data_IF_979969905563
#
_entry.id   IF_979969905563
#
_cell.length_a   1.000
_cell.length_b   1.000
_cell.length_c   1.000
_cell.angle_alpha   90.00
_cell.angle_beta   90.00
_cell.angle_gamma   90.00
#
_symmetry.space_group_name_H-M   'P 1'
#
loop_
_entity.id
_entity.type
_entity.pdbx_description
1 polymer ?
#
# COMPACT_ATOMS: atom_id res chain seq x y z
N UNK A 1 -74.39 -30.34 7.41
CA UNK A 1 -73.46 -30.09 8.24
C UNK A 1 -72.03 -29.21 7.94
N UNK A 2 -72.19 -27.68 8.55
CA UNK A 2 -71.09 -27.31 7.91
C UNK A 2 -70.35 -26.77 8.91
N UNK A 3 -69.03 -27.43 9.71
CA UNK A 3 -68.29 -26.61 10.60
C UNK A 3 -66.77 -26.59 10.20
N UNK A 4 -66.33 -25.95 9.32
CA UNK A 4 -65.06 -25.05 10.17
C UNK A 4 -64.17 -25.43 10.32
N UNK A 5 -63.14 -24.60 9.67
CA UNK A 5 -61.40 -24.88 9.74
C UNK A 5 -61.04 -24.32 10.79
N UNK A 6 -59.79 -24.65 11.19
CA UNK A 6 -58.81 -23.96 12.12
C UNK A 6 -57.21 -24.46 11.58
N UNK A 7 -56.78 -23.67 10.83
CA UNK A 7 -55.63 -23.93 10.32
C UNK A 7 -54.72 -22.50 11.45
N UNK A 8 -54.46 -23.43 12.30
CA UNK A 8 -53.34 -22.58 13.17
C UNK A 8 -51.97 -21.97 12.60
N UNK A 9 -51.93 -21.02 11.58
CA UNK A 9 -50.83 -20.32 11.30
C UNK A 9 -49.95 -19.78 12.33
N UNK A 10 -48.62 -20.24 12.64
CA UNK A 10 -47.67 -19.78 13.63
C UNK A 10 -47.00 -18.32 12.84
N UNK A 11 -47.42 -17.11 13.03
CA UNK A 11 -46.61 -16.60 12.50
C UNK A 11 -45.52 -16.02 13.23
N UNK A 12 -44.15 -16.70 12.52
CA UNK A 12 -42.80 -16.15 13.29
C UNK A 12 -42.60 -15.08 12.89
N UNK A 13 -42.72 -14.20 13.53
CA UNK A 13 -42.46 -12.32 13.16
C UNK A 13 -40.63 -12.62 13.12
N UNK A 14 -39.91 -12.93 12.58
CA UNK A 14 -38.58 -12.24 12.38
C UNK A 14 -38.73 -11.17 12.25
N UNK A 15 -38.69 -10.06 13.64
CA UNK A 15 -38.30 -9.07 14.07
C UNK A 15 -36.69 -8.60 13.24
N UNK A 16 -36.54 -8.46 12.47
CA UNK A 16 -35.37 -7.66 11.70
C UNK A 16 -34.92 -6.58 12.36
N UNK A 17 -33.66 -7.21 13.87
CA UNK A 17 -33.28 -5.74 14.67
C UNK A 17 -32.38 -5.28 13.67
N UNK A 18 -32.27 -4.24 12.79
CA UNK A 18 -31.59 -3.94 12.22
C UNK A 18 -31.00 -2.97 13.14
N UNK A 19 -29.35 -3.87 14.33
CA UNK A 19 -28.69 -2.86 14.63
C UNK A 19 -27.79 -2.41 13.71
N UNK A 20 -27.49 -0.95 13.58
CA UNK A 20 -26.73 -0.38 13.19
C UNK A 20 -25.82 -0.03 13.80
N UNK A 21 -24.96 -0.97 13.65
CA UNK A 21 -23.48 -1.12 14.53
C UNK A 21 -22.62 0.07 13.57
N UNK A 22 -22.62 1.12 14.07
CA UNK A 22 -21.79 2.51 12.83
C UNK A 22 -20.56 1.81 12.84
N UNK A 23 -20.27 2.52 11.53
CA UNK A 23 -19.15 2.20 11.24
C UNK A 23 -17.80 2.82 12.07
N UNK A 24 -16.57 2.08 11.84
CA UNK A 24 -15.18 2.77 13.16
C UNK A 24 -14.87 3.61 11.61
N UNK A 25 -14.68 4.86 13.04
CA UNK A 25 -14.36 6.03 12.04
C UNK A 25 -12.62 6.53 12.87
N UNK A 26 -11.90 6.79 12.10
CA UNK A 26 -10.52 7.05 12.60
C UNK A 26 -10.02 8.88 12.65
N UNK A 27 -10.05 8.99 13.52
CA UNK A 27 -9.12 10.24 14.42
C UNK A 27 -7.66 10.49 14.22
N UNK A 28 -7.67 11.20 13.57
CA UNK A 28 -6.29 11.34 13.41
C UNK A 28 -5.65 13.00 13.32
N UNK A 29 -3.92 13.07 14.21
CA UNK A 29 -4.16 14.30 13.74
C UNK A 29 -2.86 14.13 12.88
N UNK A 30 -2.37 14.49 11.78
CA UNK A 30 -0.99 14.24 11.29
C UNK A 30 -0.27 15.19 11.22
N UNK A 31 1.18 14.77 11.79
CA UNK A 31 2.41 15.49 12.23
C UNK A 31 2.79 15.74 11.19
N UNK A 32 3.07 17.16 10.44
CA UNK A 32 3.33 17.57 9.33
C UNK A 32 4.97 17.71 9.51
N UNK A 33 5.64 17.32 10.61
CA UNK A 33 7.54 17.07 10.21
C UNK A 33 7.61 16.06 11.09
N UNK A 34 8.89 15.87 10.76
CA UNK A 34 9.74 14.39 11.63
C UNK A 34 11.04 15.17 11.87
N UNK A 35 11.87 14.72 12.46
CA UNK A 35 13.26 15.10 12.75
C UNK A 35 14.17 14.25 12.51
N UNK A 36 15.25 14.57 11.77
CA UNK A 36 16.62 13.80 11.35
C UNK A 36 16.68 13.06 12.72
N UNK A 37 16.34 11.06 12.49
CA UNK A 37 16.68 10.45 13.33
C UNK A 37 16.53 10.63 14.92
N UNK A 38 15.34 11.06 15.02
CA UNK A 38 13.78 11.13 15.90
C UNK A 38 12.86 10.29 15.71
N UNK A 39 12.11 9.41 16.54
CA UNK A 39 10.95 8.72 16.43
C UNK A 39 10.07 9.64 16.02
N UNK A 40 8.92 9.44 15.59
CA UNK A 40 7.64 10.40 15.25
C UNK A 40 6.70 10.17 15.51
N UNK A 41 6.12 10.85 16.77
CA UNK A 41 4.82 10.37 17.53
C UNK A 41 3.55 10.07 16.67
N UNK A 42 3.03 8.91 16.56
CA UNK A 42 1.91 8.79 16.23
C UNK A 42 0.53 8.66 17.10
N UNK A 43 -0.35 9.02 16.98
CA UNK A 43 -2.00 9.17 18.12
C UNK A 43 -3.03 9.15 17.25
N UNK A 44 -3.71 7.88 17.21
CA UNK A 44 -4.90 7.50 16.74
C UNK A 44 -6.30 7.44 17.70
N UNK A 45 -7.48 8.14 17.30
CA UNK A 45 -8.77 7.54 18.26
C UNK A 45 -9.39 7.09 17.13
N UNK A 46 -10.10 6.02 17.73
CA UNK A 46 -11.52 5.31 16.98
C UNK A 46 -13.02 5.90 17.30
N UNK A 47 -13.27 6.38 17.10
CA UNK A 47 -14.89 6.48 16.85
C UNK A 47 -15.55 5.41 16.75
N UNK A 48 -17.26 4.85 17.52
CA UNK A 48 -17.71 3.82 16.84
C UNK A 48 -17.19 2.63 17.49
N UNK A 49 -15.93 2.45 17.79
CA UNK A 49 -15.04 1.11 18.21
C UNK A 49 -16.19 0.45 18.63
N UNK A 50 -16.52 -0.02 19.65
CA UNK A 50 -17.82 -0.56 19.86
C UNK A 50 -17.14 -1.75 20.44
N UNK A 51 -15.87 -1.70 20.87
CA UNK A 51 -14.84 -2.88 21.14
C UNK A 51 -14.38 -4.31 20.13
N UNK A 52 -14.40 -3.97 19.35
CA UNK A 52 -14.71 -4.80 18.24
C UNK A 52 -13.35 -4.95 17.45
N UNK A 53 -12.24 -4.11 18.00
CA UNK A 53 -10.70 -3.94 17.43
C UNK A 53 -9.94 -4.56 17.51
N UNK A 54 -8.77 -5.71 16.94
CA UNK A 54 -8.49 -6.43 17.20
C UNK A 54 -6.46 -5.82 17.03
N UNK A 55 -6.74 -5.12 15.79
CA UNK A 55 -5.23 -4.37 15.44
C UNK A 55 -5.22 -2.86 15.09
N UNK A 56 -4.41 -1.91 15.89
CA UNK A 56 -4.48 -1.12 14.85
C UNK A 56 -2.46 -0.53 14.48
N UNK A 57 -2.25 -0.24 13.45
CA UNK A 57 -1.37 -0.91 12.75
C UNK A 57 -1.00 0.74 11.65
N UNK A 58 0.02 1.40 11.86
CA UNK A 58 0.54 2.45 10.84
C UNK A 58 1.50 1.89 10.04
N UNK A 59 1.42 1.62 8.32
CA UNK A 59 2.45 1.35 7.48
C UNK A 59 2.86 2.69 6.93
N UNK A 60 4.09 2.57 6.96
CA UNK A 60 5.27 3.56 6.41
C UNK A 60 6.06 3.09 5.62
N UNK A 61 6.52 4.11 4.49
CA UNK A 61 7.68 3.99 3.85
C UNK A 61 8.59 5.24 3.86
N UNK A 62 9.37 5.22 3.32
CA UNK A 62 10.89 6.92 2.81
C UNK A 62 10.02 6.64 1.79
N UNK A 63 10.12 8.18 0.46
CA UNK A 63 10.42 7.85 -1.12
C UNK A 63 11.25 7.07 -1.46
N UNK A 64 12.26 6.69 -0.71
CA UNK A 64 13.89 5.72 -1.74
C UNK A 64 13.34 4.59 -1.11
N UNK A 65 12.34 4.07 -0.55
CA UNK A 65 11.91 2.50 -0.13
C UNK A 65 10.51 2.25 -0.61
N UNK A 66 10.45 1.07 -1.68
CA UNK A 66 9.31 0.65 -2.63
C UNK A 66 8.33 0.50 -1.85
N UNK A 67 8.79 -0.80 -0.57
CA UNK A 67 8.20 -1.31 0.46
C UNK A 67 7.16 -0.41 2.06
N UNK A 68 5.93 -0.84 1.84
CA UNK A 68 5.66 -0.38 3.11
C UNK A 68 5.78 -1.35 4.20
N UNK A 69 6.54 -0.26 5.27
CA UNK A 69 6.70 -1.30 7.04
C UNK A 69 5.67 -1.08 7.72
N UNK A 70 5.30 -1.47 8.84
CA UNK A 70 4.32 -1.01 10.00
C UNK A 70 4.77 -1.25 11.14
N UNK A 71 4.59 -0.29 12.06
CA UNK A 71 4.49 -0.60 13.52
C UNK A 71 2.69 -0.96 13.73
N UNK A 72 2.85 -1.43 15.22
CA UNK A 72 1.71 -1.68 15.73
C UNK A 72 1.32 -0.89 16.97
N UNK A 73 0.48 -0.01 16.63
CA UNK A 73 0.12 0.89 18.17
C UNK A 73 -0.08 0.40 18.98
N UNK A 74 -0.05 0.74 20.50
CA UNK A 74 -0.34 0.04 21.35
C UNK A 74 -1.84 1.12 22.38
N UNK A 75 -2.74 0.15 22.74
CA UNK A 75 -3.97 1.32 23.57
C UNK A 75 -2.89 2.37 24.86
N UNK A 76 -3.20 3.37 24.63
CA UNK A 76 -2.79 4.45 25.53
C UNK A 76 -4.06 5.36 25.78
N UNK A 77 -4.25 5.72 27.15
CA UNK A 77 -5.49 6.44 27.22
C UNK A 77 -6.33 6.10 26.68
N UNK A 78 -7.17 7.05 25.48
CA UNK A 78 -8.53 7.01 25.03
C UNK A 78 -8.26 6.70 23.49
N UNK A 79 -7.37 6.33 23.19
CA UNK A 79 -7.07 6.07 22.26
C UNK A 79 -5.25 4.83 21.55
N UNK A 80 -4.72 4.77 20.57
CA UNK A 80 -3.80 4.37 20.51
C UNK A 80 -2.51 4.89 20.04
N UNK A 81 -0.95 4.68 20.23
CA UNK A 81 0.28 5.38 20.79
C UNK A 81 0.89 4.45 19.92
N UNK A 82 2.07 5.01 19.21
CA UNK A 82 3.19 4.37 18.90
C UNK A 82 4.15 4.98 17.75
N UNK A 83 5.09 4.73 17.22
CA UNK A 83 6.49 5.84 17.18
C UNK A 83 6.66 4.89 15.63
N UNK A 84 6.75 6.09 14.69
CA UNK A 84 7.64 5.48 13.43
C UNK A 84 8.85 5.95 13.32
N UNK A 85 9.93 4.63 13.60
CA UNK A 85 11.25 4.55 13.69
C UNK A 85 11.81 6.00 13.48
N UNK A 86 13.03 6.33 13.99
CA UNK A 86 13.86 7.67 13.20
C UNK A 86 14.39 7.39 11.68
N UNK A 87 14.20 8.48 11.18
CA UNK A 87 14.22 8.36 9.72
C UNK A 87 15.99 9.00 9.49
N UNK A 88 16.24 8.60 8.12
CA UNK A 88 17.56 9.46 8.04
C UNK A 88 17.21 10.83 7.29
N UNK A 89 18.16 11.70 6.99
CA UNK A 89 17.72 13.06 6.21
C UNK A 89 17.55 12.19 4.72
N UNK A 90 18.16 11.41 3.99
CA UNK A 90 18.13 11.38 2.98
C UNK A 90 16.70 10.21 2.63
N UNK A 91 15.74 10.43 3.40
CA UNK A 91 14.45 9.63 3.82
C UNK A 91 13.92 10.88 2.78
N UNK A 92 14.14 12.09 2.89
CA UNK A 92 13.28 13.37 2.24
C UNK A 92 11.75 13.20 3.05
N UNK A 93 10.66 12.39 2.56
CA UNK A 93 9.74 12.48 3.39
C UNK A 93 9.40 11.22 3.80
N UNK A 94 8.66 10.81 4.37
CA UNK A 94 7.75 9.68 4.87
C UNK A 94 6.12 10.06 4.64
N UNK A 95 5.70 8.45 3.77
CA UNK A 95 4.11 8.42 3.57
C UNK A 95 3.64 7.21 4.62
N UNK A 96 3.08 7.29 4.97
CA UNK A 96 2.12 6.63 5.65
C UNK A 96 0.32 6.39 5.36
N UNK A 97 -0.18 5.44 6.23
CA UNK A 97 -1.86 5.34 6.25
C UNK A 97 -1.36 4.81 8.05
N UNK A 98 -2.77 4.47 8.67
CA UNK A 98 -3.46 3.57 9.14
C UNK A 98 -4.24 2.60 8.80
N UNK A 99 -4.29 1.41 9.64
CA UNK A 99 -4.89 0.75 9.23
C UNK A 99 -5.84 0.05 10.59
N UNK A 100 -7.15 -0.22 10.52
CA UNK A 100 -7.90 -0.69 12.46
C UNK A 100 -8.29 -2.02 11.20
N UNK A 101 -7.82 -3.17 11.96
CA UNK A 101 -7.87 -4.42 11.78
C UNK A 101 -9.14 -4.82 12.86
N UNK A 102 -10.34 -4.69 12.83
CA UNK A 102 -11.69 -5.48 13.75
C UNK A 102 -11.43 -6.43 13.39
N UNK A 103 -11.88 -7.70 14.14
CA UNK A 103 -12.37 -8.94 15.22
C UNK A 103 -13.22 -8.91 14.14
N UNK A 104 -13.98 -8.20 13.30
CA UNK A 104 -15.57 -8.98 12.94
C UNK A 104 -15.73 -7.72 11.79
N UNK A 105 -15.47 -7.91 10.54
CA UNK A 105 -15.77 -6.89 9.44
C UNK A 105 -14.07 -6.96 9.03
N UNK A 106 -14.39 -5.95 8.22
CA UNK A 106 -13.19 -5.73 7.01
C UNK A 106 -12.28 -4.80 7.73
N UNK A 107 -10.91 -4.44 7.27
CA UNK A 107 -10.16 -3.58 7.21
C UNK A 107 -10.68 -2.00 7.01
N UNK A 108 -10.49 -1.06 8.22
CA UNK A 108 -11.05 0.57 7.88
C UNK A 108 -9.25 0.71 7.82
N UNK A 109 -9.56 1.83 6.90
CA UNK A 109 -8.05 2.92 6.67
C UNK A 109 -8.24 4.13 6.97
N UNK A 110 -7.23 5.01 7.60
CA UNK A 110 -7.01 6.44 6.65
C UNK A 110 -5.42 6.96 6.23
N UNK A 111 -5.75 8.01 5.20
CA UNK A 111 -7.29 7.95 4.74
C UNK A 111 -8.02 6.68 4.24
N UNK A 112 -9.17 7.00 4.13
CA UNK A 112 -10.48 5.81 3.51
C UNK A 112 -10.01 5.93 2.09
N UNK A 113 -9.93 6.75 1.37
CA UNK A 113 -9.40 6.74 -0.03
C UNK A 113 -8.31 5.78 -0.70
N UNK A 114 -8.04 4.76 -1.07
CA UNK A 114 -6.93 4.30 -1.65
C UNK A 114 -5.57 5.05 -0.81
N UNK A 115 -5.39 4.28 0.71
CA UNK A 115 -4.44 5.21 1.50
C UNK A 115 -2.81 4.60 0.93
N UNK A 116 -2.91 3.50 -0.18
CA UNK A 116 -1.84 2.96 -0.52
C UNK A 116 -1.08 4.53 -1.91
N UNK A 117 -1.63 5.13 -2.12
CA UNK A 117 -1.78 6.04 -3.68
C UNK A 117 -1.92 7.36 -2.96
N UNK A 118 -2.76 8.04 -2.32
CA UNK A 118 -2.95 8.67 -1.55
C UNK A 118 -2.48 8.62 0.08
N UNK A 119 -1.29 8.18 0.45
CA UNK A 119 -0.66 8.54 1.97
C UNK A 119 -0.62 9.45 2.38
N UNK A 120 -0.90 10.02 3.81
CA UNK A 120 -0.02 10.82 4.55
C UNK A 120 1.04 11.39 4.15
N UNK A 121 1.45 12.71 4.21
CA UNK A 121 3.04 12.79 4.21
C UNK A 121 3.40 13.53 5.03
N UNK A 122 4.68 13.12 5.78
CA UNK A 122 5.38 13.63 6.80
C UNK A 122 7.27 14.11 6.07
N UNK A 123 6.98 15.44 6.25
CA UNK A 123 8.30 16.19 5.90
C UNK A 123 9.69 15.80 6.90
N UNK A 124 10.34 15.34 6.37
CA UNK A 124 11.98 14.83 7.43
C UNK A 124 12.96 16.52 7.22
N UNK A 125 13.24 17.04 8.35
CA UNK A 125 13.76 18.38 8.39
C UNK A 125 14.93 18.04 9.10
N UNK A 126 16.44 19.10 9.13
CA UNK A 126 16.95 18.82 9.72
C UNK A 126 17.17 19.14 11.31
N UNK A 127 17.82 18.24 11.89
CA UNK A 127 17.89 18.96 13.29
C UNK A 127 18.02 19.85 13.48
N UNK A 128 16.99 21.31 14.14
CA UNK A 128 17.43 22.77 13.12
C UNK A 128 18.98 22.97 13.73
N UNK A 129 19.15 23.79 12.65
CA UNK A 129 20.33 24.95 12.86
C UNK A 129 19.57 26.46 13.72
N UNK A 130 19.69 26.53 14.77
CA UNK A 130 19.56 27.83 15.07
C UNK A 130 20.04 28.92 14.69
N UNK A 131 20.79 29.12 13.65
CA UNK A 131 21.20 30.35 13.38
C UNK A 131 19.62 31.86 13.59
N UNK A 132 19.83 32.29 14.28
CA UNK A 132 19.34 33.22 14.61
C UNK A 132 19.73 34.45 13.49
N UNK A 133 18.80 34.87 12.19
CA UNK A 133 18.66 35.85 11.29
C UNK A 133 18.91 36.77 11.61
N UNK A 134 20.58 37.39 11.87
CA UNK A 134 21.16 38.87 11.77
C UNK A 134 20.48 39.26 10.22
N UNK A 135 19.68 40.42 10.16
CA UNK A 135 19.30 40.57 8.87
C UNK A 135 20.74 41.54 7.93
N UNK A 136 21.52 41.16 6.76
CA UNK A 136 21.93 41.60 6.12
C UNK A 136 21.29 42.11 4.62
N UNK A 137 20.92 42.96 4.29
CA UNK A 137 20.70 43.88 3.16
C UNK A 137 21.58 43.02 2.00
N UNK A 138 20.93 43.35 1.29
CA UNK A 138 20.86 43.24 -0.49
C UNK A 138 21.32 44.51 -0.96
N UNK A 139 22.11 44.45 -2.04
CA UNK A 139 22.07 43.90 -3.46
C UNK A 139 23.26 44.25 -3.95
N UNK A 140 23.55 44.13 -5.53
CA UNK A 140 22.36 43.89 -6.55
C UNK A 140 23.24 43.05 -7.82
N UNK A 141 22.51 43.00 -8.59
CA UNK A 141 22.49 42.10 -10.07
C UNK A 141 23.61 42.55 -11.01
N UNK A 142 24.13 41.53 -11.33
CA UNK A 142 24.88 41.71 -12.90
C UNK A 142 24.63 40.88 -13.87
N UNK A 143 24.05 41.10 -15.08
CA UNK A 143 23.57 40.50 -16.43
C UNK A 143 25.07 39.63 -16.76
N UNK A 144 25.20 38.46 -17.98
CA UNK A 144 25.70 38.12 -18.45
C UNK A 144 25.26 36.65 -19.51
N UNK A 145 24.90 36.85 -20.62
CA UNK A 145 24.64 36.45 -22.16
C UNK A 145 26.20 35.23 -21.89
N UNK A 146 25.03 33.86 -22.34
CA UNK A 146 26.02 33.42 -23.95
C UNK A 146 25.27 32.13 -24.37
N UNK A 147 25.08 31.85 -25.94
CA UNK A 147 24.83 30.75 -26.46
C UNK A 147 25.90 30.06 -26.48
N UNK A 148 25.73 28.50 -26.30
CA UNK A 148 26.67 27.68 -27.56
C UNK A 148 25.55 26.63 -27.98
N UNK A 149 25.39 26.20 -29.04
CA UNK A 149 25.14 25.12 -29.52
C UNK A 149 25.69 23.86 -29.86
N UNK A 150 25.56 22.39 -29.64
CA UNK A 150 26.20 21.34 -30.15
C UNK A 150 25.22 20.23 -30.48
N UNK A 151 25.39 19.80 -31.86
CA UNK A 151 24.33 18.19 -32.21
C UNK A 151 24.65 17.25 -31.99
N UNK A 152 24.10 16.16 -31.72
CA UNK A 152 23.34 15.12 -31.95
C UNK A 152 24.48 14.21 -31.97
N UNK A 153 23.87 12.86 -31.52
CA UNK A 153 24.01 11.37 -31.85
C UNK A 153 22.65 10.42 -31.50
N UNK A 154 22.06 9.78 -32.19
CA UNK A 154 20.83 8.92 -32.28
C UNK A 154 21.84 7.44 -32.69
N UNK A 155 21.41 6.21 -31.69
CA UNK A 155 21.56 5.05 -31.82
C UNK A 155 20.67 4.14 -31.92
N UNK A 156 20.73 3.40 -33.30
CA UNK A 156 20.26 2.42 -34.34
C UNK A 156 19.23 1.49 -33.14
N UNK A 157 18.47 1.02 -33.98
CA UNK A 157 17.50 0.01 -34.12
C UNK A 157 17.93 -1.15 -33.71
N UNK A 158 18.49 -2.08 -33.21
CA UNK A 158 18.35 -3.35 -32.62
C UNK A 158 16.71 -3.68 -31.85
N UNK A 159 16.38 -4.79 -32.66
CA UNK A 159 14.62 -4.88 -31.96
C UNK A 159 15.23 -5.45 -30.30
N UNK A 160 15.19 -4.55 -29.33
CA UNK A 160 15.27 -4.72 -27.91
C UNK A 160 13.57 -5.24 -27.26
N UNK A 161 13.39 -6.37 -27.11
CA UNK A 161 12.70 -6.77 -26.22
C UNK A 161 11.81 -5.52 -25.47
N UNK A 162 11.14 -4.89 -24.80
CA UNK A 162 11.25 -4.26 -23.87
C UNK A 162 11.37 -4.46 -22.39
N UNK A 163 11.85 -3.82 -21.72
CA UNK A 163 12.62 -4.27 -20.37
C UNK A 163 11.82 -3.71 -19.43
N UNK A 164 11.03 -4.42 -18.33
CA UNK A 164 10.50 -3.70 -17.22
C UNK A 164 11.58 -3.51 -16.33
N UNK A 165 11.99 -2.38 -15.50
CA UNK A 165 12.32 -2.25 -14.47
C UNK A 165 11.78 -3.06 -13.27
N UNK A 166 12.73 -2.87 -12.03
CA UNK A 166 12.17 -3.75 -10.79
C UNK A 166 11.01 -2.57 -9.95
N UNK A 167 11.33 -1.02 -10.62
CA UNK A 167 10.83 -0.26 -10.28
C UNK A 167 9.37 -0.22 -10.78
N UNK A 168 8.93 -0.93 -12.15
CA UNK A 168 7.34 -1.37 -12.48
C UNK A 168 6.72 -2.36 -12.11
N UNK A 169 7.17 -3.19 -10.88
CA UNK A 169 6.39 -4.02 -10.15
C UNK A 169 6.17 -4.53 -8.84
N UNK A 170 5.58 -5.17 -8.67
CA UNK A 170 6.35 -5.11 -6.76
C UNK A 170 5.82 -6.62 -6.40
N UNK A 171 6.24 -7.24 -6.20
CA UNK A 171 5.64 -8.42 -5.05
C UNK A 171 5.31 -8.44 -4.11
N UNK A 172 3.70 -8.33 -4.00
CA UNK A 172 3.40 -7.72 -2.26
C UNK A 172 3.29 -8.88 -1.52
N UNK A 173 2.82 -10.15 -2.02
CA UNK A 173 2.68 -11.23 -1.18
C UNK A 173 3.44 -12.58 -1.82
N UNK A 174 4.08 -13.50 -1.69
CA UNK A 174 4.58 -13.79 -0.12
C UNK A 174 5.96 -12.75 -0.50
N UNK A 175 6.55 -12.35 0.46
CA UNK A 175 7.57 -11.70 0.99
C UNK A 175 9.09 -12.73 0.74
N UNK A 176 9.47 -12.29 -0.38
CA UNK A 176 10.63 -13.29 -0.80
C UNK A 176 11.53 -13.93 0.18
N UNK A 177 11.48 -15.62 0.65
CA UNK A 177 12.30 -15.74 1.54
C UNK A 177 11.23 -16.52 2.90
N UNK A 178 10.25 -15.65 2.55
CA UNK A 178 9.28 -16.00 4.27
C UNK A 178 8.92 -16.62 3.79
N UNK A 179 8.53 -17.56 5.36
CA UNK A 179 7.49 -18.83 5.56
C UNK A 179 6.47 -18.73 5.48
N UNK A 180 5.36 -19.47 5.33
CA UNK A 180 3.77 -19.31 5.00
C UNK A 180 3.28 -20.89 4.80
N UNK A 181 2.28 -20.99 5.97
CA UNK A 181 1.41 -22.03 5.62
C UNK A 181 0.99 -22.23 4.34
N UNK A 182 0.41 -23.94 3.92
CA UNK A 182 0.69 -23.59 2.11
C UNK A 182 -0.93 -23.63 2.21
N UNK A 183 -2.12 -23.53 3.12
CA UNK A 183 -3.08 -23.03 3.10
C UNK A 183 -3.46 -21.68 2.93
N UNK A 184 -2.15 -21.05 3.48
CA UNK A 184 -2.37 -19.22 3.88
C UNK A 184 -1.71 -18.74 2.00
N UNK A 185 -1.09 -19.25 1.35
CA UNK A 185 -0.46 -19.10 0.48
C UNK A 185 -1.06 -18.52 -0.12
N UNK A 186 -0.47 -16.92 -0.56
CA UNK A 186 -1.56 -15.85 -1.43
C UNK A 186 -0.36 -15.60 -2.53
N UNK A 187 -0.51 -15.20 -3.45
CA UNK A 187 0.45 -14.27 -4.86
C UNK A 187 -0.08 -13.08 -5.48
N UNK A 188 0.53 -12.51 -4.63
CA UNK A 188 -0.02 -11.06 -5.38
C UNK A 188 1.02 -10.03 -5.42
N UNK A 189 0.94 -9.29 -6.88
CA UNK A 189 1.96 -8.50 -7.71
C UNK A 189 1.46 -7.45 -8.21
N UNK A 190 1.45 -6.14 -7.28
CA UNK A 190 1.24 -5.06 -8.62
C UNK A 190 1.85 -4.47 -9.74
N UNK A 191 1.72 -4.03 -10.24
CA UNK A 191 2.44 -3.60 -11.65
C UNK A 191 2.22 -1.76 -11.32
N UNK A 192 3.38 -1.23 -11.50
CA UNK A 192 3.56 0.09 -11.19
C UNK A 192 4.37 0.54 -12.27
N UNK A 193 4.15 0.01 -13.77
CA UNK A 193 4.59 0.54 -14.93
C UNK A 193 3.61 1.74 -15.52
N UNK A 194 3.56 2.48 -16.31
CA UNK A 194 2.58 3.48 -16.78
C UNK A 194 1.78 2.48 -17.46
N UNK A 195 0.57 3.51 -17.51
CA UNK A 195 -0.74 2.50 -18.10
C UNK A 195 -0.47 2.26 -19.35
N UNK A 196 -0.79 0.87 -19.63
CA UNK A 196 -0.52 0.69 -21.33
C UNK A 196 0.50 0.15 -21.49
N UNK A 197 1.49 -0.15 -21.04
CA UNK A 197 3.21 -0.74 -21.03
C UNK A 197 2.68 -2.10 -21.18
N UNK A 198 2.18 -2.39 -19.71
CA UNK A 198 1.81 -4.16 -19.59
C UNK A 198 0.74 -4.10 -19.70
N UNK A 199 -0.26 -5.67 -20.32
CA UNK A 199 -1.02 -5.82 -20.31
C UNK A 199 -1.09 -6.76 -19.26
N UNK A 200 -2.04 -6.66 -18.24
CA UNK A 200 -1.97 -7.47 -17.03
C UNK A 200 -2.75 -8.66 -17.27
N UNK A 201 -3.92 -8.50 -18.11
CA UNK A 201 -4.72 -9.94 -18.84
C UNK A 201 -3.41 -11.00 -19.47
N UNK A 202 -2.39 -10.28 -19.92
CA UNK A 202 -1.77 -11.08 -20.33
C UNK A 202 -0.21 -11.85 -19.61
N UNK A 203 -0.83 -11.29 -18.46
CA UNK A 203 0.67 -11.95 -17.51
C UNK A 203 1.04 -13.57 -17.28
N UNK A 204 1.56 -13.70 -16.92
CA UNK A 204 1.62 -15.35 -16.47
C UNK A 204 2.17 -15.57 -15.03
N UNK A 205 1.84 -16.05 -14.28
CA UNK A 205 2.34 -16.16 -13.11
C UNK A 205 2.39 -17.85 -12.36
N UNK A 206 4.12 -18.00 -12.53
CA UNK A 206 4.43 -19.40 -12.18
C UNK A 206 4.59 -19.69 -11.03
N UNK A 207 4.48 -21.09 -10.63
CA UNK A 207 5.13 -21.64 -9.24
C UNK A 207 5.98 -22.41 -9.54
N UNK A 208 6.71 -23.26 -9.28
CA UNK A 208 7.69 -24.43 -9.61
C UNK A 208 8.24 -24.59 -11.22
N UNK A 209 7.44 -23.75 -12.18
CA UNK A 209 7.56 -23.38 -13.30
C UNK A 209 6.03 -23.72 -14.05
N UNK A 210 5.34 -24.01 -13.30
CA UNK A 210 3.65 -24.48 -13.55
C UNK A 210 2.76 -22.91 -13.00
N UNK A 211 1.95 -22.82 -14.96
CA UNK A 211 1.44 -22.03 -14.57
C UNK A 211 0.27 -22.11 -13.58
N UNK A 212 -0.15 -21.18 -13.25
CA UNK A 212 -1.35 -20.63 -12.10
C UNK A 212 -2.28 -20.07 -12.68
N UNK A 213 -3.91 -20.63 -12.35
CA UNK A 213 -4.51 -19.59 -12.83
C UNK A 213 -4.47 -18.51 -11.89
N UNK A 214 -5.15 -17.41 -12.18
CA UNK A 214 -4.60 -16.07 -11.56
C UNK A 214 -5.80 -15.04 -12.15
N UNK A 215 -6.14 -14.26 -11.28
CA UNK A 215 -7.05 -13.07 -11.32
C UNK A 215 -6.44 -11.61 -11.54
N UNK A 216 -6.77 -10.88 -12.70
CA UNK A 216 -6.02 -9.37 -12.85
C UNK A 216 -6.88 -8.33 -13.15
N UNK A 217 -6.47 -7.34 -12.45
CA UNK A 217 -7.07 -6.03 -13.14
C UNK A 217 -6.10 -5.15 -13.41
N UNK A 218 -6.26 -4.05 -13.90
CA UNK A 218 -5.15 -2.70 -14.73
C UNK A 218 -4.16 -2.87 -14.05
N UNK A 219 -3.72 -3.23 -12.69
CA UNK A 219 -3.04 -2.46 -11.80
C UNK A 219 -2.03 -3.75 -11.01
N UNK A 220 -2.60 -5.51 -10.59
CA UNK A 220 -2.98 -6.20 -9.78
C UNK A 220 -3.30 -7.34 -10.53
N UNK A 221 -2.50 -8.37 -10.45
CA UNK A 221 -2.43 -9.60 -10.73
C UNK A 221 -2.23 -10.46 -9.31
N UNK A 222 -3.27 -11.54 -8.85
CA UNK A 222 -3.75 -12.08 -7.69
C UNK A 222 -3.48 -13.95 -8.32
N UNK A 223 -2.99 -14.69 -7.52
CA UNK A 223 -3.14 -16.52 -7.81
C UNK A 223 -3.16 -16.80 -6.55
N UNK A 224 -4.04 -17.56 -6.63
CA UNK A 224 -3.91 -18.66 -4.86
C UNK A 224 -3.83 -20.19 -5.58
N UNK A 225 -2.00 -20.87 -5.15
CA UNK A 225 -2.04 -21.97 -5.50
C UNK A 225 -2.44 -23.15 -5.18
N UNK A 226 -2.88 -24.05 -5.96
CA UNK A 226 -3.23 -25.00 -5.49
C UNK A 226 -2.64 -25.86 -4.42
N UNK A 227 -2.66 -27.02 -3.99
CA UNK A 227 -2.13 -28.00 -2.98
C UNK A 227 -0.75 -27.81 -2.90
N UNK A 228 0.14 -26.98 -2.00
CA UNK A 228 1.70 -26.86 -2.04
C UNK A 228 2.19 -27.92 -1.33
N UNK A 229 3.69 -28.85 -1.84
CA UNK A 229 4.28 -29.82 -0.57
C UNK A 229 5.16 -28.83 0.59
N UNK A 230 5.52 -29.41 1.37
CA UNK A 230 5.88 -28.50 2.26
C UNK A 230 7.16 -28.62 1.42
N UNK A 231 8.35 -27.25 1.54
CA UNK A 231 9.31 -27.03 0.83
C UNK A 231 9.51 -25.57 0.61
N UNK A 232 10.76 -25.37 -0.41
CA UNK A 232 11.27 -24.40 -1.36
C UNK A 232 10.27 -24.13 -2.36
N UNK A 233 9.92 -23.34 -2.58
CA UNK A 233 9.00 -22.45 -3.84
C UNK A 233 9.53 -21.66 -4.31
N UNK A 234 9.63 -21.29 -6.17
CA UNK A 234 9.97 -20.60 -6.68
C UNK A 234 8.61 -20.15 -7.30
N UNK A 235 8.37 -18.57 -6.98
CA UNK A 235 7.12 -18.13 -7.62
C UNK A 235 7.90 -17.21 -8.80
N UNK A 236 7.49 -16.89 -9.79
CA UNK A 236 7.69 -16.16 -11.44
C UNK A 236 6.65 -15.48 -11.91
N UNK A 237 6.87 -14.42 -11.95
CA UNK A 237 5.91 -13.36 -13.21
C UNK A 237 6.49 -12.76 -13.89
N UNK A 238 5.67 -12.93 -15.03
CA UNK A 238 6.06 -12.94 -16.71
C UNK A 238 4.95 -11.87 -17.11
N UNK A 239 5.52 -10.77 -17.34
CA UNK A 239 4.80 -9.50 -18.28
C UNK A 239 4.81 -9.78 -19.28
N UNK A 240 3.78 -9.17 -20.02
CA UNK A 240 3.72 -8.91 -21.80
C UNK A 240 2.90 -7.56 -21.74
N UNK A 241 3.20 -7.26 -23.24
CA UNK A 241 2.37 -5.66 -23.69
C UNK A 241 1.25 -6.07 -24.43
N UNK A 242 0.23 -4.93 -24.31
CA UNK A 242 -0.76 -4.89 -24.78
C UNK A 242 -0.55 -5.79 -26.00
N UNK A 243 0.71 -6.08 -27.06
CA UNK A 243 0.72 -6.49 -28.16
C UNK A 243 0.75 -8.07 -28.11
N UNK A 244 1.29 -8.52 -26.72
CA UNK A 244 1.44 -9.96 -26.36
C UNK A 244 2.77 -9.67 -26.23
N UNK A 245 3.69 -9.58 -26.72
CA UNK A 245 5.11 -9.65 -26.50
C UNK A 245 5.47 -9.25 -24.87
N UNK A 246 6.85 -10.46 -24.53
CA UNK A 246 6.93 -10.88 -23.38
C UNK A 246 7.87 -10.06 -22.83
N UNK A 247 7.88 -9.22 -21.79
CA UNK A 247 8.79 -8.69 -20.86
C UNK A 247 10.32 -9.59 -20.56
N UNK A 248 11.68 -8.98 -20.53
CA UNK A 248 12.71 -9.54 -20.31
C UNK A 248 12.39 -9.97 -18.66
N UNK A 249 12.57 -11.02 -18.49
CA UNK A 249 12.40 -11.58 -17.08
C UNK A 249 13.72 -11.08 -16.11
#
# INVERSE_FOLDING_TARGET
MRIHRLFLSLLFVFGSVNLSQGQIKIVHLQPAIGRVNRPIPIEVRLENDGTMTDQVRVYYKSIKNASYKYIELQPAGQGYRGEIPPQPLSAEKVQYFIMVIPRIGGPVTYPEVNPFYEPLEIQIIPKETIHEEMPKKRPPVQKGEKKSSEKGVQPRRNAILPELDQSDYVILTPDPGSSIRAEDAFISVSILADSGIVDPSKTVVLLDGRKLQFKASEYLVTAVPPEITPGRHLIAVVFHDPKGRQFRP
#
